data_IF_385640715481
#
_entry.id   IF_385640715481
#
_cell.length_a   1.000
_cell.length_b   1.000
_cell.length_c   1.000
_cell.angle_alpha   90.00
_cell.angle_beta   90.00
_cell.angle_gamma   90.00
#
_symmetry.space_group_name_H-M   'P 1'
#
loop_
_entity.id
_entity.type
_entity.pdbx_description
1 polymer ?
#
# COMPACT_ATOMS: atom_id res chain seq x y z
N UNK A 1 -17.97 -1.36 -3.23
CA UNK A 1 -18.38 -0.09 -2.48
C UNK A 1 -17.35 0.46 -2.05
N UNK A 2 -16.90 1.88 -2.94
CA UNK A 2 -15.87 3.16 -2.53
C UNK A 2 -16.33 3.45 -1.08
N UNK A 3 -15.12 2.97 0.53
CA UNK A 3 -15.66 3.36 1.40
C UNK A 3 -15.38 5.27 1.02
N UNK A 4 -16.65 5.90 1.66
CA UNK A 4 -16.52 6.98 1.50
C UNK A 4 -15.58 7.81 2.77
N UNK A 5 -13.94 7.94 2.58
CA UNK A 5 -13.56 8.67 3.45
C UNK A 5 -13.80 9.63 4.36
N UNK A 6 -13.37 8.93 5.69
CA UNK A 6 -14.58 9.58 6.62
C UNK A 6 -13.52 11.18 6.44
N UNK A 7 -14.29 11.82 7.62
CA UNK A 7 -13.70 13.97 7.95
C UNK A 7 -14.02 14.21 9.07
N UNK A 8 -12.77 14.40 9.51
CA UNK A 8 -12.89 15.08 10.85
C UNK A 8 -11.80 15.94 11.07
N UNK A 9 -11.98 16.69 12.49
CA UNK A 9 -11.20 18.22 12.78
C UNK A 9 -10.61 17.77 14.15
N UNK A 10 -9.23 18.20 14.07
CA UNK A 10 -8.36 18.09 15.08
C UNK A 10 -9.14 18.95 16.28
N UNK A 11 -9.10 18.38 17.24
CA UNK A 11 -9.36 18.90 18.41
C UNK A 11 -8.29 19.18 19.49
N UNK A 12 -7.61 18.35 19.38
CA UNK A 12 -6.26 18.54 20.78
C UNK A 12 -4.52 17.64 19.86
N UNK A 13 -3.93 18.19 20.83
CA UNK A 13 -2.14 17.57 20.26
C UNK A 13 -1.49 18.04 21.25
N UNK A 14 -1.03 16.25 21.42
CA UNK A 14 0.36 16.38 22.84
C UNK A 14 1.16 15.71 21.90
N UNK A 15 2.32 16.24 21.75
CA UNK A 15 3.22 15.15 20.96
C UNK A 15 2.76 14.05 19.50
N UNK A 16 2.93 13.25 19.61
CA UNK A 16 2.67 12.52 18.28
C UNK A 16 1.03 12.01 18.46
N UNK A 17 0.41 12.26 19.62
CA UNK A 17 -0.96 11.77 19.94
C UNK A 17 -1.88 13.18 19.25
N UNK A 18 -2.95 12.61 18.53
CA UNK A 18 -4.22 13.97 18.56
C UNK A 18 -5.13 13.30 18.91
N UNK A 19 -6.09 13.92 19.12
CA UNK A 19 -7.89 13.88 19.51
C UNK A 19 -8.97 14.36 18.28
N UNK A 20 -9.62 13.81 17.84
CA UNK A 20 -9.88 14.23 16.42
C UNK A 20 -11.49 14.32 16.46
N UNK A 21 -12.61 15.45 16.51
CA UNK A 21 -14.33 14.72 16.56
C UNK A 21 -14.40 14.62 14.97
N UNK A 22 -15.43 14.13 15.14
CA UNK A 22 -15.54 13.36 13.56
C UNK A 22 -17.17 14.24 12.83
N UNK A 23 -16.90 14.95 11.93
CA UNK A 23 -17.35 15.64 11.04
C UNK A 23 -18.56 14.81 10.33
N UNK A 24 -17.87 14.09 9.60
CA UNK A 24 -19.07 12.94 8.48
C UNK A 24 -18.37 11.70 8.20
N UNK A 25 -18.97 10.91 8.16
CA UNK A 25 -18.12 9.12 7.31
C UNK A 25 -18.02 8.67 8.95
N UNK A 26 -17.56 7.02 8.45
CA UNK A 26 -17.08 6.38 9.59
C UNK A 26 -15.47 6.38 9.71
N UNK A 27 -15.17 6.08 10.92
CA UNK A 27 -13.64 6.10 11.25
C UNK A 27 -13.70 3.90 11.53
N UNK A 28 -12.60 3.38 11.57
CA UNK A 28 -11.82 2.38 12.60
C UNK A 28 -10.25 2.54 13.02
N UNK A 29 -10.64 1.31 13.98
CA UNK A 29 -9.20 1.28 14.55
C UNK A 29 -8.51 0.92 13.91
N UNK A 30 -7.22 1.28 13.69
CA UNK A 30 -6.34 0.60 12.54
C UNK A 30 -6.04 1.63 11.57
N UNK A 31 -7.27 2.05 11.18
CA UNK A 31 -7.53 3.04 9.76
C UNK A 31 -6.37 4.21 10.07
N UNK A 32 -6.04 4.15 8.55
CA UNK A 32 -4.78 5.70 8.68
C UNK A 32 -5.49 6.87 7.97
N UNK A 33 -4.73 7.93 8.84
CA UNK A 33 -5.56 8.88 8.26
C UNK A 33 -4.74 10.23 7.76
N UNK A 34 -4.73 10.92 7.38
CA UNK A 34 -4.14 12.11 6.81
C UNK A 34 -4.39 13.73 7.56
N UNK A 35 -3.36 14.33 8.12
CA UNK A 35 -3.65 15.03 9.04
C UNK A 35 -3.06 16.68 8.43
N UNK A 36 -3.84 17.36 8.66
CA UNK A 36 -3.55 19.10 8.19
C UNK A 36 -3.33 19.27 6.74
N UNK A 37 -2.91 20.17 6.96
CA UNK A 37 -2.39 20.69 5.41
C UNK A 37 -1.11 19.90 4.44
N UNK A 38 -0.06 19.59 5.57
CA UNK A 38 1.35 18.68 4.98
C UNK A 38 0.77 17.36 4.64
N UNK A 39 -0.84 17.08 4.84
CA UNK A 39 -0.95 15.35 5.22
C UNK A 39 -0.20 14.61 6.14
N UNK A 40 -0.15 15.10 7.06
CA UNK A 40 0.59 13.84 7.70
C UNK A 40 0.43 12.73 8.10
N UNK A 41 0.58 11.64 7.90
CA UNK A 41 0.64 10.59 8.31
C UNK A 41 0.41 9.96 9.36
N UNK A 42 -0.90 9.23 9.84
CA UNK A 42 -1.15 8.96 11.41
C UNK A 42 -2.21 7.24 11.35
N UNK A 43 -2.47 6.75 12.21
CA UNK A 43 -3.71 6.09 12.77
C UNK A 43 -3.78 6.25 13.63
N UNK A 44 -5.31 5.74 13.56
CA UNK A 44 -6.57 5.57 14.48
C UNK A 44 -5.96 4.51 15.55
N UNK A 45 -5.85 5.01 16.80
CA UNK A 45 -5.96 3.43 17.96
C UNK A 45 -6.39 3.43 19.01
N UNK A 46 -7.63 4.26 18.87
CA UNK A 46 -8.85 4.45 19.68
C UNK A 46 -10.23 5.15 19.40
N UNK A 47 -11.19 4.70 19.11
CA UNK A 47 -12.74 5.39 18.78
C UNK A 47 -13.29 5.28 20.13
N UNK A 48 -13.74 6.88 20.25
CA UNK A 48 -14.59 7.39 21.33
C UNK A 48 -15.99 7.93 20.78
N UNK A 49 -16.77 7.17 20.94
CA UNK A 49 -18.57 7.76 20.06
C UNK A 49 -18.18 8.38 19.10
N UNK A 50 -18.53 10.06 18.99
CA UNK A 50 -18.35 10.80 17.96
C UNK A 50 -17.05 11.65 17.95
N UNK A 51 -15.80 11.07 18.35
CA UNK A 51 -14.56 11.48 18.71
C UNK A 51 -13.56 10.16 18.75
N UNK A 52 -12.24 10.19 17.64
CA UNK A 52 -10.96 9.34 17.94
C UNK A 52 -9.84 10.13 18.59
N UNK A 53 -9.23 9.03 19.28
CA UNK A 53 -7.15 9.23 19.85
C UNK A 53 -6.51 8.61 18.10
N UNK A 54 -5.67 9.54 17.95
CA UNK A 54 -4.78 8.52 16.87
C UNK A 54 -3.42 9.36 16.87
N UNK A 55 -2.14 8.16 16.45
CA UNK A 55 -1.11 8.68 16.40
C UNK A 55 -0.54 9.19 15.07
N UNK A 56 -0.06 10.05 15.39
CA UNK A 56 0.83 10.97 13.79
C UNK A 56 2.15 9.62 13.63
N UNK A 57 3.13 10.17 12.57
CA UNK A 57 4.33 9.42 12.71
C UNK A 57 5.08 10.23 12.04
N UNK A 58 4.93 11.47 12.12
CA UNK A 58 5.88 12.87 11.58
C UNK A 58 5.82 13.70 13.22
N UNK A 59 6.49 14.79 12.34
CA UNK A 59 6.48 15.78 13.16
C UNK A 59 5.51 16.69 13.69
N UNK A 60 4.63 17.01 14.17
CA UNK A 60 3.59 17.47 14.33
C UNK A 60 3.41 19.39 14.71
N UNK A 61 4.79 19.66 14.71
CA UNK A 61 5.04 21.08 14.51
C UNK A 61 3.87 21.74 13.56
N UNK A 62 3.46 22.62 14.40
CA UNK A 62 2.77 23.31 13.25
C UNK A 62 0.68 23.09 13.40
N UNK A 63 1.02 22.22 14.03
CA UNK A 63 -0.71 21.42 13.60
C UNK A 63 -1.20 21.94 14.76
N UNK A 64 -2.53 22.56 14.78
CA UNK A 64 -3.15 23.66 15.27
C UNK A 64 -4.77 23.13 15.37
N UNK A 65 -5.58 23.29 16.97
CA UNK A 65 -6.76 22.72 16.67
C UNK A 65 -7.65 23.55 15.15
N UNK A 66 -8.99 22.47 14.91
CA UNK A 66 -9.95 23.08 13.53
C UNK A 66 -9.03 22.38 12.14
N UNK A 67 -7.33 22.08 12.49
CA UNK A 67 -7.20 21.42 11.26
C UNK A 67 -7.60 20.35 10.94
N UNK A 68 -7.59 19.60 9.07
CA UNK A 68 -8.75 18.68 8.90
C UNK A 68 -7.47 17.39 8.94
N UNK A 69 -8.80 15.88 9.58
CA UNK A 69 -8.02 14.74 9.70
C UNK A 69 -8.85 13.60 8.30
N UNK A 70 -8.34 13.65 7.65
CA UNK A 70 -9.08 13.04 6.48
C UNK A 70 -8.80 11.23 6.77
N UNK A 71 -9.65 10.69 6.95
CA UNK A 71 -9.52 9.09 6.78
C UNK A 71 -9.59 8.86 5.57
N UNK A 72 -8.80 7.38 5.45
CA UNK A 72 -8.26 6.71 3.89
C UNK A 72 -8.92 5.85 3.70
N UNK A 73 -9.95 5.33 4.90
CA UNK A 73 -11.12 4.16 4.67
C UNK A 73 -10.27 2.84 4.90
N UNK A 74 -9.01 2.70 4.87
CA UNK A 74 -8.05 1.61 4.57
C UNK A 74 -7.20 1.40 6.05
N UNK A 75 -6.86 0.25 6.28
CA UNK A 75 -5.79 0.07 7.28
C UNK A 75 -4.49 0.88 6.98
N UNK A 76 -3.48 1.23 7.77
CA UNK A 76 -2.39 1.77 7.44
C UNK A 76 -1.11 0.23 6.84
N UNK A 77 -1.19 1.04 5.52
CA UNK A 77 -0.91 0.04 4.46
C UNK A 77 0.30 0.81 3.80
N UNK A 78 1.82 -0.26 3.52
CA UNK A 78 2.82 0.24 2.70
C UNK A 78 2.44 -0.62 1.32
N UNK A 79 3.06 -0.13 0.28
CA UNK A 79 3.22 -0.80 -0.88
C UNK A 79 4.56 -1.40 -0.94
N UNK A 80 4.03 -2.86 -1.30
CA UNK A 80 5.42 -4.14 -1.62
C UNK A 80 5.40 -4.19 -2.77
N UNK A 81 6.61 -4.24 -3.72
CA UNK A 81 6.81 -4.72 -4.74
C UNK A 81 7.83 -4.39 -5.56
N UNK A 82 8.14 -4.78 -6.55
CA UNK A 82 9.82 -4.10 -6.71
C UNK A 82 10.45 -3.50 -6.39
N UNK A 83 11.73 -3.47 -6.38
CA UNK A 83 13.06 -2.30 -5.93
C UNK A 83 12.66 -1.66 -4.62
N UNK A 84 12.32 -2.79 -3.32
CA UNK A 84 12.54 -2.60 -1.67
C UNK A 84 14.01 -2.81 -1.41
N UNK A 85 14.12 -4.31 -2.04
CA UNK A 85 15.51 -4.89 -1.56
C UNK A 85 16.82 -4.15 -2.18
N UNK A 86 17.31 -4.24 -1.29
CA UNK A 86 18.70 -3.44 -1.84
C UNK A 86 19.06 -1.76 -1.45
N UNK A 87 18.25 -1.20 -0.67
CA UNK A 87 17.61 -0.01 -0.65
C UNK A 87 17.26 0.58 0.95
N UNK A 88 17.42 1.70 1.58
CA UNK A 88 16.99 1.93 3.08
C UNK A 88 16.13 2.86 3.14
N UNK A 89 15.00 2.47 3.90
CA UNK A 89 13.53 2.65 3.87
C UNK A 89 13.65 3.12 5.54
N UNK A 90 12.08 4.34 5.84
CA UNK A 90 11.61 4.54 6.86
C UNK A 90 10.59 3.20 7.16
N UNK A 91 10.07 3.22 8.69
CA UNK A 91 9.07 2.58 9.09
C UNK A 91 7.77 2.60 8.09
N UNK A 92 7.78 3.74 7.33
CA UNK A 92 6.71 3.32 6.43
C UNK A 92 7.08 3.24 4.77
N UNK A 93 7.82 2.51 4.61
CA UNK A 93 8.95 1.72 3.50
C UNK A 93 8.91 3.16 2.31
N UNK A 94 9.31 4.59 3.16
CA UNK A 94 9.83 5.41 2.37
C UNK A 94 11.02 5.40 1.72
N UNK A 95 11.47 6.00 1.04
CA UNK A 95 12.72 5.35 0.77
C UNK A 95 13.86 6.92 1.39
N UNK A 96 15.25 6.54 2.15
CA UNK A 96 15.57 7.60 2.51
C UNK A 96 16.99 7.78 1.68
N UNK A 97 17.40 7.45 0.35
CA UNK A 97 18.16 7.63 0.16
C UNK A 97 17.66 8.18 -1.45
N UNK A 98 16.15 8.63 -1.54
CA UNK A 98 15.44 8.70 -2.85
C UNK A 98 16.13 10.75 -2.82
N UNK A 99 16.64 10.87 -3.93
CA UNK A 99 16.97 12.20 -4.26
C UNK A 99 15.39 12.44 -4.88
N UNK A 100 14.90 13.21 -4.50
CA UNK A 100 13.44 13.87 -4.63
C UNK A 100 13.27 15.09 -6.21
N UNK A 101 14.33 15.02 -6.88
CA UNK A 101 14.78 15.22 -7.93
C UNK A 101 15.24 13.91 -8.95
N UNK A 102 15.38 12.72 -8.25
CA UNK A 102 15.37 12.20 -9.24
C UNK A 102 14.56 11.38 -10.35
N UNK A 103 14.85 10.79 -11.25
CA UNK A 103 13.37 10.45 -12.49
C UNK A 103 12.74 9.25 -11.86
N UNK A 104 11.18 9.14 -12.12
CA UNK A 104 10.43 7.78 -11.43
C UNK A 104 11.08 6.75 -11.86
N UNK A 105 10.89 5.81 -10.74
CA UNK A 105 11.93 4.46 -11.13
C UNK A 105 10.97 3.90 -12.52
N UNK A 106 12.00 3.15 -13.57
CA UNK A 106 10.94 2.67 -14.31
C UNK A 106 11.32 0.87 -13.95
N UNK A 107 10.76 -0.10 -14.69
CA UNK A 107 10.68 -1.39 -14.25
C UNK A 107 10.43 -2.59 -15.80
N UNK A 108 11.53 -3.13 -16.05
CA UNK A 108 11.23 -3.94 -17.17
C UNK A 108 10.56 -5.24 -16.66
N UNK A 109 8.77 -5.08 -17.22
CA UNK A 109 8.41 -6.27 -16.60
C UNK A 109 8.31 -7.64 -18.06
N UNK A 110 8.30 -8.71 -17.58
CA UNK A 110 8.58 -9.66 -18.58
C UNK A 110 7.28 -10.92 -17.96
N UNK A 111 6.27 -11.00 -19.14
CA UNK A 111 5.25 -11.73 -18.35
C UNK A 111 5.50 -12.96 -18.61
N UNK A 112 5.05 -13.78 -17.17
CA UNK A 112 4.96 -15.14 -17.15
C UNK A 112 3.88 -16.05 -17.79
N UNK A 113 2.43 -15.36 -18.18
CA UNK A 113 1.28 -15.70 -18.27
C UNK A 113 0.29 -14.90 -19.43
N UNK A 114 -0.48 -15.73 -20.28
CA UNK A 114 -0.97 -15.00 -21.74
C UNK A 114 -2.60 -14.79 -20.82
N UNK A 115 -2.93 -13.91 -21.98
CA UNK A 115 -4.47 -13.19 -21.80
C UNK A 115 -5.65 -15.10 -22.29
N UNK A 116 -6.16 -15.23 -21.00
CA UNK A 116 -7.26 -16.59 -21.06
C UNK A 116 -6.60 -17.42 -20.10
N UNK A 117 -5.42 -17.30 -19.19
CA UNK A 117 -5.17 -18.31 -18.35
C UNK A 117 -5.99 -18.25 -16.87
N UNK A 118 -6.01 -19.07 -16.29
CA UNK A 118 -6.75 -19.17 -15.19
C UNK A 118 -5.63 -18.96 -14.25
N UNK A 119 -5.68 -18.16 -12.75
CA UNK A 119 -4.55 -18.02 -11.88
C UNK A 119 -5.42 -18.26 -10.78
N UNK A 120 -5.11 -18.58 -10.14
CA UNK A 120 -5.18 -18.87 -8.35
C UNK A 120 -4.49 -17.75 -7.73
N UNK A 121 -4.59 -17.14 -6.08
CA UNK A 121 -4.06 -16.63 -5.49
C UNK A 121 -2.03 -16.84 -5.27
N UNK A 122 -1.58 -16.39 -5.68
CA UNK A 122 -0.04 -16.43 -5.50
C UNK A 122 0.66 -16.96 -6.73
N UNK A 123 -0.01 -17.13 -7.83
CA UNK A 123 0.23 -17.45 -9.09
C UNK A 123 1.23 -16.18 -9.64
N UNK A 124 1.91 -16.51 -10.00
CA UNK A 124 3.30 -15.80 -10.93
C UNK A 124 2.66 -15.09 -12.31
N UNK A 125 2.25 -13.64 -12.71
CA UNK A 125 2.15 -13.30 -13.52
C UNK A 125 2.89 -12.79 -14.34
N UNK A 126 4.36 -12.14 -13.73
CA UNK A 126 5.83 -12.49 -14.48
C UNK A 126 6.85 -11.92 -13.44
N UNK A 127 7.91 -11.66 -13.99
CA UNK A 127 9.13 -10.57 -13.77
C UNK A 127 9.51 -9.58 -14.13
N UNK A 128 10.20 -8.99 -12.72
CA UNK A 128 10.82 -7.86 -13.15
C UNK A 128 12.27 -7.99 -13.32
N UNK A 129 13.29 -7.93 -14.64
CA UNK A 129 14.42 -7.46 -14.45
C UNK A 129 15.07 -6.41 -13.90
N UNK A 130 16.08 -6.92 -12.79
CA UNK A 130 17.16 -6.45 -12.43
C UNK A 130 18.44 -7.22 -11.78
N UNK A 131 18.77 -6.39 -11.37
CA UNK A 131 20.37 -7.26 -10.38
C UNK A 131 20.09 -7.48 -9.39
N UNK A 132 20.17 -9.07 -8.93
CA UNK A 132 20.00 -9.35 -7.94
C UNK A 132 18.80 -10.59 -7.47
N UNK A 133 17.75 -10.72 -6.32
CA UNK A 133 16.76 -11.69 -6.40
C UNK A 133 15.89 -11.42 -7.05
N UNK A 134 15.18 -12.62 -8.11
CA UNK A 134 14.03 -12.59 -9.02
C UNK A 134 12.82 -11.92 -8.25
N UNK A 135 12.69 -10.92 -8.88
CA UNK A 135 11.41 -9.99 -8.61
C UNK A 135 9.84 -10.76 -9.28
N UNK A 136 9.41 -11.69 -8.51
CA UNK A 136 8.31 -12.14 -9.29
C UNK A 136 7.15 -10.98 -8.83
N UNK A 137 6.13 -10.81 -9.42
CA UNK A 137 4.99 -10.21 -9.49
C UNK A 137 3.87 -11.46 -9.61
N UNK A 138 2.80 -11.55 -8.46
CA UNK A 138 2.20 -12.56 -7.77
C UNK A 138 0.69 -12.06 -7.92
N UNK A 139 -0.08 -12.84 -8.23
CA UNK A 139 -1.43 -12.49 -7.77
C UNK A 139 -1.54 -12.69 -6.66
N UNK A 140 -2.55 -11.69 -5.73
CA UNK A 140 -2.69 -11.10 -4.50
C UNK A 140 -3.59 -12.27 -3.99
N UNK A 141 -3.34 -12.38 -2.61
CA UNK A 141 -3.61 -13.64 -1.96
C UNK A 141 -5.05 -13.40 -1.83
N UNK A 142 -5.80 -12.35 -1.91
CA UNK A 142 -7.57 -11.86 -1.84
C UNK A 142 -7.71 -12.54 -3.29
N UNK A 143 -7.11 -12.27 -4.04
CA UNK A 143 -7.57 -12.83 -6.03
C UNK A 143 -7.35 -14.12 -6.78
N UNK A 144 -7.74 -14.43 -7.89
CA UNK A 144 -8.08 -15.14 -8.44
C UNK A 144 -9.37 -14.88 -9.87
N UNK A 145 -8.87 -15.71 -10.92
CA UNK A 145 -9.58 -15.73 -11.95
C UNK A 145 -9.09 -15.89 -13.29
N UNK A 146 -9.65 -15.50 -14.39
CA UNK A 146 -8.79 -15.56 -15.90
C UNK A 146 -8.47 -14.34 -16.05
N UNK A 147 -7.42 -14.60 -17.07
CA UNK A 147 -6.56 -12.93 -17.18
C UNK A 147 -7.25 -12.46 -18.24
N UNK A 148 -7.90 -11.42 -18.48
CA UNK A 148 -8.62 -10.68 -19.52
C UNK A 148 -7.54 -9.71 -20.12
N UNK A 149 -6.75 -9.12 -19.40
CA UNK A 149 -5.12 -8.41 -19.74
C UNK A 149 -3.65 -8.40 -19.65
N UNK A 150 -2.81 -8.88 -19.88
CA UNK A 150 -1.47 -8.96 -19.52
C UNK A 150 -0.49 -7.56 -19.92
N UNK A 151 0.48 -7.07 -19.36
CA UNK A 151 1.00 -6.03 -20.06
C UNK A 151 2.19 -6.84 -21.19
N UNK A 152 2.54 -6.01 -22.28
CA UNK A 152 3.72 -7.24 -22.91
C UNK A 152 5.44 -6.92 -22.14
N UNK A 153 6.05 -7.54 -22.69
CA UNK A 153 7.34 -7.08 -21.92
C UNK A 153 7.96 -5.51 -22.23
N UNK A 154 7.97 -4.92 -20.93
CA UNK A 154 9.13 -3.47 -21.45
C UNK A 154 9.00 -2.79 -20.34
N UNK A 155 9.52 -1.41 -20.15
CA UNK A 155 9.22 -0.64 -19.60
C UNK A 155 7.85 -0.31 -18.54
N UNK A 156 8.05 -0.30 -17.72
CA UNK A 156 6.77 0.26 -17.10
C UNK A 156 7.10 1.18 -15.95
N UNK A 157 6.35 2.24 -15.66
CA UNK A 157 6.20 3.04 -14.43
C UNK A 157 5.31 2.23 -12.93
N UNK A 158 6.19 2.81 -11.89
CA UNK A 158 5.89 1.98 -11.02
C UNK A 158 3.76 1.49 -10.51
N UNK A 159 3.44 3.08 -11.05
CA UNK A 159 1.35 2.65 -10.84
C UNK A 159 1.36 1.97 -11.89
N UNK A 160 1.98 1.44 -13.13
CA UNK A 160 1.27 1.20 -14.19
C UNK A 160 0.79 -0.45 -13.58
N UNK A 161 -0.55 -0.53 -14.16
CA UNK A 161 -1.03 -2.13 -14.12
C UNK A 161 -0.53 -3.15 -15.08
N UNK A 162 -0.23 -4.35 -14.65
CA UNK A 162 0.43 -5.37 -15.32
C UNK A 162 -0.71 -6.29 -15.70
N UNK A 163 -1.53 -6.60 -15.25
CA UNK A 163 -3.12 -7.58 -15.63
C UNK A 163 -4.06 -6.81 -15.13
N UNK A 164 -4.81 -7.65 -16.16
CA UNK A 164 -6.42 -7.42 -15.41
C UNK A 164 -6.69 -9.26 -15.50
N UNK A 165 -7.53 -9.31 -14.57
CA UNK A 165 -8.09 -10.50 -13.76
C UNK A 165 -9.65 -10.47 -13.69
N UNK A 166 -10.43 -11.28 -14.82
CA UNK A 166 -12.19 -11.50 -14.33
C UNK A 166 -12.06 -12.67 -13.19
N UNK A 167 -13.03 -12.36 -12.02
CA UNK A 167 -13.24 -13.23 -10.95
C UNK A 167 -14.42 -14.06 -11.37
N UNK A 168 -15.17 -15.17 -10.32
CA UNK A 168 -16.38 -15.31 -10.71
C UNK A 168 -17.53 -13.77 -10.70
N UNK A 169 -18.39 -13.96 -11.01
CA UNK A 169 -19.96 -12.98 -11.22
C UNK A 169 -19.09 -11.89 -11.98
N UNK A 170 -17.98 -11.52 -12.84
CA UNK A 170 -17.63 -10.73 -14.41
C UNK A 170 -17.25 -9.65 -13.43
N UNK A 171 -16.75 -9.54 -12.06
CA UNK A 171 -16.03 -8.60 -11.21
C UNK A 171 -14.38 -8.39 -11.89
N UNK A 172 -13.96 -7.27 -12.63
CA UNK A 172 -12.73 -7.19 -12.84
C UNK A 172 -12.15 -6.57 -11.85
N UNK A 173 -10.55 -7.01 -11.79
CA UNK A 173 -9.56 -6.27 -10.89
C UNK A 173 -7.94 -6.20 -11.72
N UNK A 174 -7.64 -4.97 -11.27
CA UNK A 174 -6.39 -4.67 -12.05
C UNK A 174 -5.22 -4.99 -10.99
N UNK A 175 -4.27 -5.69 -11.19
CA UNK A 175 -2.92 -6.16 -10.79
C UNK A 175 -1.67 -5.29 -11.01
N UNK A 176 -1.47 -4.06 -10.49
CA UNK A 176 -0.27 -3.30 -10.52
C UNK A 176 1.03 -4.21 -9.84
N UNK A 177 2.47 -3.68 -10.25
CA UNK A 177 3.67 -3.91 -10.10
C UNK A 177 3.92 -3.51 -8.13
N UNK A 178 3.16 -3.00 -7.72
CA UNK A 178 2.91 -2.84 -6.22
C UNK A 178 1.59 -3.04 -5.62
N UNK A 179 1.68 -4.02 -4.62
CA UNK A 179 0.34 -4.58 -3.87
C UNK A 179 0.49 -3.53 -2.66
N UNK A 180 -0.94 -2.59 -2.30
CA UNK A 180 -1.36 -1.96 -0.89
C UNK A 180 -0.97 -3.37 0.13
N UNK A 181 -0.13 -3.30 1.68
CA UNK A 181 -0.54 -4.29 2.26
C UNK A 181 -0.66 -3.73 3.88
N UNK A 182 -1.43 -4.17 4.71
CA UNK A 182 -1.83 -3.63 6.04
C UNK A 182 -0.27 -3.77 6.65
N UNK A 183 0.00 -2.81 7.89
CA UNK A 183 1.52 -3.36 8.29
C UNK A 183 1.46 -4.22 9.31
N UNK A 184 0.32 -3.94 10.03
CA UNK A 184 -0.16 -5.12 11.08
C UNK A 184 -0.44 -6.55 10.88
N UNK A 185 -0.84 -7.05 9.32
CA UNK A 185 -1.55 -7.92 8.55
C UNK A 185 -0.23 -8.89 8.45
N UNK A 186 -0.39 -10.24 8.58
CA UNK A 186 1.34 -11.35 8.01
C UNK A 186 0.68 -11.34 6.55
N UNK A 187 1.87 -11.17 5.71
CA UNK A 187 1.44 -11.54 4.77
C UNK A 187 1.69 -13.65 4.74
N UNK A 188 0.17 -14.03 3.76
CA UNK A 188 0.55 -15.46 3.30
C UNK A 188 1.43 -15.88 2.63
N UNK A 189 1.96 -17.03 3.45
CA UNK A 189 3.07 -18.02 2.26
C UNK A 189 2.88 -19.14 2.70
N UNK A 190 2.98 -19.82 1.55
CA UNK A 190 3.04 -21.33 1.33
C UNK A 190 4.25 -22.11 2.14
N UNK A 191 5.52 -21.41 2.26
CA UNK A 191 6.98 -21.95 2.98
C UNK A 191 7.86 -21.43 3.90
N UNK A 192 8.00 -21.40 4.37
CA UNK A 192 9.24 -20.60 5.26
C UNK A 192 10.57 -21.34 4.40
N UNK A 193 11.29 -20.38 3.76
CA UNK A 193 12.74 -21.05 3.69
C UNK A 193 13.92 -21.06 4.48
N UNK A 194 14.57 -21.85 4.67
CA UNK A 194 16.18 -21.33 5.15
C UNK A 194 16.48 -20.18 5.31
N UNK A 195 17.36 -19.41 6.07
CA UNK A 195 18.29 -18.37 5.86
C UNK A 195 19.41 -18.79 5.53
N UNK A 196 19.58 -19.27 4.74
CA UNK A 196 21.36 -20.13 4.38
C UNK A 196 21.85 -18.69 3.68
N UNK A 197 21.47 -17.97 2.74
CA UNK A 197 21.88 -17.04 2.39
C UNK A 197 21.79 -15.74 2.89
N UNK A 198 22.50 -14.68 3.21
CA UNK A 198 22.69 -13.55 3.42
C UNK A 198 21.36 -12.31 2.45
N UNK A 199 20.62 -11.87 2.56
CA UNK A 199 20.01 -10.77 1.95
C UNK A 199 21.59 -9.41 1.70
N UNK A 200 21.90 -9.28 0.80
CA UNK A 200 22.76 -8.29 0.41
C UNK A 200 22.63 -7.53 -0.41
#
# INVERSE_FOLDING_TARGET
>A
MSAVAGEARLRAIAGPVLHADVQAGAFRVGEAVEVGVARLPGEIIRLDGDSFVAQVYEDTTGLKPGDAVTGTGLPLSVPLGPGLLGRIHDGLLRRLDADENAPRERFVFVPAVSVGDSVAPGSVLGEVEGTGHARQCLVPPDRGGVITAIAPRGELDADASIATLRAGAGKEHRIGLFQRWPVREPRPVAQRLAADEPLV
#
